data_IF_019047807695
#
_entry.id   IF_019047807695
#
_cell.length_a   1.000
_cell.length_b   1.000
_cell.length_c   1.000
_cell.angle_alpha   90.00
_cell.angle_beta   90.00
_cell.angle_gamma   90.00
#
_symmetry.space_group_name_H-M   'P 1'
#
loop_
_entity.id
_entity.type
_entity.pdbx_description
1 polymer ?
#
# COMPACT_ATOMS: atom_id res chain seq x y z
N UNK A 1 -38.13 45.62 9.46
CA UNK A 1 -37.53 44.59 8.36
C UNK A 1 -36.73 44.64 7.39
N UNK A 2 -35.44 44.12 7.35
CA UNK A 2 -34.41 44.59 6.32
C UNK A 2 -33.82 42.83 6.25
N UNK A 3 -33.93 42.85 5.13
CA UNK A 3 -33.35 41.87 4.34
C UNK A 3 -32.24 41.61 3.74
N UNK A 4 -31.28 41.21 4.79
CA UNK A 4 -29.95 41.07 4.16
C UNK A 4 -30.20 40.19 3.12
N UNK A 5 -29.44 40.73 1.99
CA UNK A 5 -28.54 39.74 0.72
C UNK A 5 -27.36 39.52 1.10
N UNK A 6 -26.79 38.10 1.56
CA UNK A 6 -25.25 37.74 1.62
C UNK A 6 -25.16 37.39 0.27
N UNK A 7 -24.44 38.76 -0.29
CA UNK A 7 -24.17 38.02 -1.96
C UNK A 7 -22.71 37.23 -1.57
N UNK A 8 -23.11 35.41 -2.15
CA UNK A 8 -21.95 34.51 -1.93
C UNK A 8 -21.08 34.88 -3.14
N UNK A 9 -20.01 35.99 -3.03
CA UNK A 9 -19.10 36.04 -4.56
C UNK A 9 -18.27 34.48 -4.35
N UNK A 10 -18.67 34.04 -5.43
CA UNK A 10 -18.11 32.71 -6.08
C UNK A 10 -16.97 33.05 -6.79
N UNK A 11 -15.46 33.06 -6.57
CA UNK A 11 -14.55 33.68 -7.01
C UNK A 11 -14.47 32.33 -8.13
N UNK A 12 -14.93 32.12 -9.23
CA UNK A 12 -14.56 32.03 -10.30
C UNK A 12 -12.94 32.08 -10.56
N UNK A 13 -11.90 31.44 -9.95
CA UNK A 13 -10.45 31.51 -11.10
C UNK A 13 -10.89 30.82 -12.23
N UNK A 14 -10.85 31.56 -13.29
CA UNK A 14 -10.71 31.57 -14.54
C UNK A 14 -9.00 31.09 -14.71
N UNK A 15 -9.20 29.34 -14.46
CA UNK A 15 -7.59 28.75 -15.11
C UNK A 15 -7.95 28.99 -16.30
N UNK A 16 -6.31 30.01 -16.86
CA UNK A 16 -6.40 29.57 -18.27
C UNK A 16 -5.55 28.28 -18.53
N UNK A 17 -6.43 27.01 -18.93
CA UNK A 17 -6.10 25.40 -19.41
C UNK A 17 -5.00 26.15 -20.26
N UNK A 18 -3.90 24.93 -19.89
CA UNK A 18 -2.62 25.33 -21.20
C UNK A 18 -3.04 24.72 -22.18
N UNK A 19 -3.04 24.48 -23.64
CA UNK A 19 -3.93 24.04 -24.87
C UNK A 19 -3.14 22.33 -24.30
N UNK A 20 -2.20 22.37 -23.69
CA UNK A 20 -1.64 20.60 -23.73
C UNK A 20 -2.65 20.07 -22.32
N UNK A 21 -3.21 20.87 -21.28
CA UNK A 21 -4.32 20.25 -20.26
C UNK A 21 -5.81 20.25 -21.28
N UNK A 22 -5.92 21.20 -21.85
CA UNK A 22 -7.56 21.17 -23.21
C UNK A 22 -7.43 20.20 -23.95
N UNK A 23 -6.35 19.27 -24.74
CA UNK A 23 -5.67 18.42 -25.51
C UNK A 23 -6.21 16.72 -24.57
N UNK A 24 -5.62 17.07 -23.23
CA UNK A 24 -6.29 15.69 -22.50
C UNK A 24 -7.58 16.18 -21.95
N UNK A 25 -7.96 16.83 -21.86
CA UNK A 25 -9.40 16.91 -22.14
C UNK A 25 -10.55 16.21 -22.65
N UNK A 26 -9.67 16.75 -24.02
CA UNK A 26 -10.60 16.16 -25.13
C UNK A 26 -10.81 14.66 -25.15
N UNK A 27 -8.91 14.32 -25.45
CA UNK A 27 -8.75 13.26 -25.16
C UNK A 27 -9.51 12.19 -24.43
N UNK A 28 -9.94 12.60 -23.48
CA UNK A 28 -10.62 11.88 -22.35
C UNK A 28 -12.02 11.65 -22.67
N UNK A 29 -12.75 12.36 -23.53
CA UNK A 29 -13.69 12.84 -23.92
C UNK A 29 -14.07 11.87 -25.02
N UNK A 30 -12.86 11.85 -25.90
CA UNK A 30 -13.34 10.72 -27.08
C UNK A 30 -11.93 10.52 -27.59
N UNK A 31 -11.27 9.30 -27.18
CA UNK A 31 -9.65 8.95 -26.68
C UNK A 31 -9.75 8.71 -28.39
N UNK A 32 -9.00 8.78 -29.15
CA UNK A 32 -8.29 8.54 -30.81
C UNK A 32 -7.18 7.90 -30.81
N UNK A 33 -6.22 7.46 -29.89
CA UNK A 33 -5.38 6.87 -29.56
C UNK A 33 -4.74 6.74 -28.19
N UNK A 34 -3.82 5.52 -28.05
CA UNK A 34 -3.36 5.11 -26.70
C UNK A 34 -2.89 6.36 -25.96
N UNK A 35 -2.71 6.96 -24.62
CA UNK A 35 -2.24 8.17 -24.22
C UNK A 35 -0.61 8.49 -24.12
N UNK A 36 0.00 7.10 -24.53
CA UNK A 36 1.26 6.97 -24.95
C UNK A 36 1.92 7.14 -25.92
N UNK A 37 0.41 7.62 -26.99
CA UNK A 37 1.13 7.39 -28.10
C UNK A 37 1.27 9.24 -28.73
N UNK A 38 -0.13 9.85 -27.71
CA UNK A 38 -0.44 11.00 -27.53
C UNK A 38 0.71 12.04 -27.66
N UNK A 39 1.27 12.67 -28.75
CA UNK A 39 2.17 13.90 -28.50
C UNK A 39 2.06 14.72 -27.57
N UNK A 40 0.82 15.24 -26.83
CA UNK A 40 0.83 16.21 -25.63
C UNK A 40 0.93 15.85 -24.64
N UNK A 41 1.04 14.47 -24.05
CA UNK A 41 1.08 13.59 -23.11
C UNK A 41 2.40 13.85 -22.66
N UNK A 42 3.15 13.37 -23.51
CA UNK A 42 5.05 13.79 -23.35
C UNK A 42 5.76 15.10 -23.45
N UNK A 43 4.65 16.76 -23.44
CA UNK A 43 5.39 17.49 -23.11
C UNK A 43 5.37 17.74 -21.76
N UNK A 44 6.46 18.84 -21.34
CA UNK A 44 6.67 19.24 -20.23
C UNK A 44 5.61 20.10 -20.28
N UNK A 45 5.06 20.16 -18.48
CA UNK A 45 4.14 20.20 -17.50
C UNK A 45 4.91 21.46 -16.49
N UNK A 46 4.60 22.60 -16.63
CA UNK A 46 4.72 23.15 -15.17
C UNK A 46 3.76 22.52 -13.89
N UNK A 47 4.18 22.79 -12.77
CA UNK A 47 3.39 22.53 -11.11
C UNK A 47 2.20 22.57 -11.41
N UNK A 48 1.66 23.71 -11.67
CA UNK A 48 0.22 24.15 -11.82
C UNK A 48 -0.75 22.95 -12.79
N UNK A 49 -0.25 22.80 -13.91
CA UNK A 49 -0.66 22.61 -15.31
C UNK A 49 -0.81 20.02 -14.66
N UNK A 50 0.46 19.83 -13.70
CA UNK A 50 0.78 18.71 -13.24
C UNK A 50 -0.31 18.53 -12.46
N UNK A 51 -0.49 19.32 -11.51
CA UNK A 51 -1.65 19.11 -10.01
C UNK A 51 -3.26 19.30 -11.26
N UNK A 52 -3.73 19.78 -12.36
CA UNK A 52 -4.41 19.75 -13.43
C UNK A 52 -4.50 18.35 -13.66
N UNK A 53 -3.63 17.36 -14.13
CA UNK A 53 -3.78 16.84 -15.04
C UNK A 53 -3.43 15.72 -14.07
N UNK A 54 -2.96 15.65 -12.80
CA UNK A 54 -3.27 14.40 -11.62
C UNK A 54 -4.36 14.50 -11.69
N UNK A 55 -5.38 15.28 -10.67
CA UNK A 55 -6.70 14.92 -11.08
C UNK A 55 -7.57 14.70 -11.82
N UNK A 56 -7.10 14.80 -12.97
CA UNK A 56 -7.88 14.22 -14.59
C UNK A 56 -7.79 12.70 -14.43
N UNK A 57 -6.23 12.49 -14.18
CA UNK A 57 -5.83 11.37 -14.11
C UNK A 57 -6.53 10.14 -13.25
N UNK A 58 -6.83 10.94 -12.03
CA UNK A 58 -7.14 10.45 -10.90
C UNK A 58 -9.00 10.08 -11.07
N UNK A 59 -9.63 10.64 -11.71
CA UNK A 59 -10.79 10.76 -11.87
C UNK A 59 -11.04 9.67 -13.08
N UNK A 60 -10.65 9.57 -14.16
CA UNK A 60 -10.42 8.51 -15.02
C UNK A 60 -10.02 7.29 -14.67
N UNK A 61 -9.32 7.10 -13.56
CA UNK A 61 -8.95 5.58 -13.30
C UNK A 61 -10.24 5.11 -11.87
N UNK A 62 -10.69 6.25 -11.39
CA UNK A 62 -11.50 5.97 -10.24
C UNK A 62 -12.88 5.33 -11.11
N UNK A 63 -13.24 5.94 -12.56
CA UNK A 63 -14.82 5.91 -13.23
C UNK A 63 -14.21 3.98 -13.82
N UNK A 64 -12.82 4.34 -14.76
CA UNK A 64 -12.26 2.45 -14.89
C UNK A 64 -12.40 1.94 -14.13
N UNK A 65 -12.55 2.33 -12.86
CA UNK A 65 -11.87 1.40 -11.67
C UNK A 65 -13.39 0.75 -11.33
N UNK A 66 -14.44 2.14 -11.46
CA UNK A 66 -15.98 1.61 -11.02
C UNK A 66 -16.67 0.66 -11.76
N UNK A 67 -16.42 0.82 -12.78
CA UNK A 67 -17.04 0.10 -14.14
C UNK A 67 -16.16 -1.47 -14.05
N UNK A 68 -15.04 -1.79 -13.87
CA UNK A 68 -14.35 -2.60 -14.00
C UNK A 68 -14.73 -4.04 -12.90
N UNK A 69 -15.04 -3.03 -11.75
CA UNK A 69 -15.00 -4.08 -10.05
C UNK A 69 -16.50 -3.95 -9.34
N UNK A 70 -17.19 -3.06 -10.36
CA UNK A 70 -19.05 -3.14 -9.80
C UNK A 70 -19.18 -4.30 -9.59
N UNK A 71 -19.69 -5.18 -10.42
CA UNK A 71 -20.01 -6.47 -10.43
C UNK A 71 -19.31 -7.71 -9.34
N UNK A 72 -18.36 -7.52 -9.44
CA UNK A 72 -17.31 -8.34 -8.25
C UNK A 72 -17.27 -7.81 -6.77
N UNK A 73 -17.36 -6.17 -6.49
CA UNK A 73 -18.04 -5.77 -5.29
C UNK A 73 -18.93 -5.90 -4.81
N UNK A 74 -20.31 -5.54 -5.87
CA UNK A 74 -21.66 -6.22 -5.65
C UNK A 74 -21.71 -7.68 -4.65
N UNK A 75 -20.74 -8.31 -5.54
CA UNK A 75 -20.76 -9.85 -4.87
C UNK A 75 -20.00 -9.72 -3.96
N UNK A 76 -19.11 -9.08 -3.79
CA UNK A 76 -18.55 -9.35 -2.42
C UNK A 76 -17.44 -10.71 -2.71
N UNK A 77 -17.30 -10.45 -4.09
CA UNK A 77 -16.04 -11.52 -4.69
C UNK A 77 -15.27 -11.27 -5.62
N UNK A 78 -13.87 -11.17 -4.96
CA UNK A 78 -12.68 -10.21 -6.15
C UNK A 78 -12.01 -11.76 -7.01
N UNK A 79 -12.14 -11.26 -8.34
CA UNK A 79 -11.08 -12.67 -8.75
C UNK A 79 -9.85 -11.88 -9.49
N UNK A 80 -9.19 -12.64 -9.64
CA UNK A 80 -7.67 -12.66 -10.68
C UNK A 80 -7.44 -13.84 -10.96
N UNK A 81 -7.00 -13.58 -12.07
CA UNK A 81 -7.37 -14.99 -12.99
C UNK A 81 -8.28 -16.39 -12.57
N UNK A 82 -7.66 -17.71 -12.22
CA UNK A 82 -8.57 -18.33 -10.92
C UNK A 82 -9.17 -18.35 -9.86
N UNK A 83 -8.54 -17.23 -8.87
CA UNK A 83 -8.41 -17.37 -7.81
C UNK A 83 -9.96 -16.56 -7.75
N UNK A 84 -10.79 -16.78 -6.47
CA UNK A 84 -11.27 -15.92 -6.10
C UNK A 84 -11.43 -15.06 -4.57
N UNK A 85 -11.37 -14.28 -4.31
CA UNK A 85 -11.34 -13.95 -2.97
C UNK A 85 -12.66 -13.52 -2.76
N UNK A 86 -13.64 -14.27 -1.57
CA UNK A 86 -15.01 -13.70 -1.25
C UNK A 86 -14.48 -12.62 0.14
N UNK A 87 -15.47 -11.97 0.13
CA UNK A 87 -15.07 -11.03 1.43
C UNK A 87 -16.33 -10.89 2.29
N UNK A 88 -16.43 -10.89 3.88
CA UNK A 88 -17.42 -10.21 4.24
C UNK A 88 -16.90 -9.28 4.98
N UNK A 89 -17.95 -8.18 4.64
CA UNK A 89 -17.97 -6.73 5.13
C UNK A 89 -18.75 -6.13 6.31
N UNK A 90 -18.30 -5.41 6.88
CA UNK A 90 -18.33 -5.06 8.21
C UNK A 90 -18.49 -3.03 8.44
N UNK A 91 -19.11 -2.81 8.41
CA UNK A 91 -19.34 -1.05 8.75
C UNK A 91 -19.49 -0.41 10.33
N UNK A 92 -18.47 0.47 10.53
CA UNK A 92 -18.64 0.50 11.97
C UNK A 92 -18.57 2.50 11.98
N UNK A 93 -18.83 3.18 12.81
CA UNK A 93 -18.79 4.36 13.70
C UNK A 93 -19.52 5.33 12.40
N UNK A 94 -18.90 6.46 12.10
CA UNK A 94 -19.09 7.27 10.94
C UNK A 94 -18.24 7.56 10.26
N UNK A 95 -18.14 8.18 8.75
CA UNK A 95 -16.97 8.41 8.26
C UNK A 95 -16.04 9.55 8.39
N UNK A 96 -15.56 9.36 8.32
CA UNK A 96 -14.30 11.02 8.73
C UNK A 96 -14.36 11.94 7.51
N UNK A 97 -14.19 13.07 7.61
CA UNK A 97 -13.73 14.21 6.49
C UNK A 97 -12.80 13.63 5.67
N UNK A 98 -11.41 12.77 5.72
CA UNK A 98 -10.62 12.46 5.23
C UNK A 98 -10.46 11.09 4.40
N UNK A 99 -11.90 10.82 4.77
CA UNK A 99 -12.16 8.89 4.22
C UNK A 99 -12.41 8.02 5.73
N UNK A 100 -12.86 6.80 5.21
CA UNK A 100 -13.06 5.79 6.17
C UNK A 100 -11.12 5.02 6.18
N UNK A 101 -11.65 4.32 7.26
CA UNK A 101 -10.46 3.68 7.41
C UNK A 101 -10.77 1.83 6.83
N UNK A 102 -9.79 1.28 6.64
CA UNK A 102 -10.24 -0.28 5.94
C UNK A 102 -8.99 -0.95 7.18
N UNK A 103 -10.06 -1.81 7.66
CA UNK A 103 -9.64 -2.81 8.51
C UNK A 103 -9.34 -4.25 7.46
N UNK A 104 -8.62 -4.92 6.82
CA UNK A 104 -8.30 -6.26 6.18
C UNK A 104 -7.88 -7.31 7.66
N UNK A 105 -8.46 -8.11 7.88
CA UNK A 105 -8.40 -9.58 9.07
C UNK A 105 -8.73 -10.47 8.74
N UNK A 106 -7.74 -11.55 8.38
CA UNK A 106 -7.07 -12.63 7.66
C UNK A 106 -7.40 -13.61 8.58
N UNK A 107 -8.15 -14.42 8.01
CA UNK A 107 -8.78 -15.72 8.97
C UNK A 107 -7.62 -17.12 9.28
N UNK A 108 -7.92 -17.82 10.41
CA UNK A 108 -7.04 -18.61 10.85
C UNK A 108 -7.29 -20.20 9.66
N UNK A 109 -7.33 -21.00 10.62
CA UNK A 109 -7.32 -22.23 9.78
C UNK A 109 -6.17 -22.87 9.40
N UNK A 110 -6.00 -22.80 7.75
CA UNK A 110 -4.65 -24.12 6.95
C UNK A 110 -5.18 -24.74 6.28
N UNK A 111 -4.29 -25.80 6.73
CA UNK A 111 -4.20 -27.21 6.42
C UNK A 111 -4.87 -28.16 6.63
N UNK A 112 -6.38 -27.70 6.89
CA UNK A 112 -7.50 -28.02 7.22
C UNK A 112 -8.79 -28.33 6.31
N UNK A 113 -9.82 -29.01 6.10
CA UNK A 113 -10.91 -29.06 5.49
C UNK A 113 -11.57 -27.57 5.34
N UNK A 114 -12.16 -27.82 3.95
CA UNK A 114 -12.74 -26.11 3.50
C UNK A 114 -13.94 -25.87 4.68
N UNK A 115 -14.73 -26.91 5.14
CA UNK A 115 -15.67 -26.82 6.31
C UNK A 115 -14.87 -25.75 7.65
N UNK A 116 -13.76 -26.52 8.32
CA UNK A 116 -13.02 -25.70 8.75
C UNK A 116 -12.55 -24.56 8.81
N UNK A 117 -11.41 -24.13 7.47
CA UNK A 117 -11.64 -22.94 7.04
C UNK A 117 -12.50 -21.71 7.02
N UNK A 118 -14.33 -22.52 6.52
CA UNK A 118 -14.80 -21.51 6.44
C UNK A 118 -15.58 -21.04 7.76
N UNK A 119 -15.43 -22.23 8.68
CA UNK A 119 -16.01 -21.53 10.34
C UNK A 119 -14.78 -20.68 11.35
N UNK A 120 -13.51 -20.98 10.76
CA UNK A 120 -12.88 -19.90 10.67
C UNK A 120 -12.78 -18.51 10.27
N UNK A 121 -12.93 -18.52 8.95
CA UNK A 121 -13.94 -17.32 8.48
C UNK A 121 -14.62 -16.12 8.70
N UNK A 122 -16.18 -17.50 9.25
CA UNK A 122 -16.93 -16.72 10.04
C UNK A 122 -16.77 -16.19 11.35
N UNK A 123 -16.05 -16.99 12.21
CA UNK A 123 -15.16 -16.76 13.22
C UNK A 123 -14.74 -15.31 13.21
N UNK A 124 -13.87 -14.95 12.18
CA UNK A 124 -12.89 -13.62 11.40
C UNK A 124 -14.39 -12.52 11.38
N UNK A 125 -15.12 -12.69 10.81
CA UNK A 125 -15.85 -11.59 10.48
C UNK A 125 -16.76 -10.82 11.96
N UNK A 126 -16.67 -11.53 12.89
CA UNK A 126 -16.92 -10.90 13.64
C UNK A 126 -16.24 -10.94 15.29
N UNK A 127 -14.69 -11.03 14.84
CA UNK A 127 -13.83 -11.24 15.76
C UNK A 127 -13.68 -9.60 16.40
N UNK A 128 -13.94 -8.87 15.72
CA UNK A 128 -12.96 -7.73 16.18
C UNK A 128 -13.89 -6.38 15.73
N UNK A 129 -13.86 -5.16 16.19
CA UNK A 129 -14.70 -4.08 16.15
C UNK A 129 -14.19 -2.87 16.50
N UNK A 130 -13.93 -2.19 15.14
CA UNK A 130 -13.55 -1.12 15.35
C UNK A 130 -14.18 -0.19 15.60
N UNK A 131 -13.68 1.01 16.17
CA UNK A 131 -14.53 2.66 16.37
C UNK A 131 -15.07 3.19 15.15
N UNK A 132 -14.43 2.80 14.10
CA UNK A 132 -14.78 3.55 12.73
C UNK A 132 -14.45 2.60 11.79
N UNK A 133 -14.63 2.96 10.47
CA UNK A 133 -13.72 2.44 9.29
C UNK A 133 -15.10 0.91 8.46
N UNK A 134 -14.34 0.94 7.39
CA UNK A 134 -15.21 -0.43 6.77
C UNK A 134 -14.05 -2.10 7.37
N UNK A 135 -14.74 -2.59 8.43
CA UNK A 135 -13.92 -4.22 8.76
C UNK A 135 -14.24 -4.76 7.54
N UNK A 136 -13.25 -5.85 6.71
CA UNK A 136 -13.41 -6.74 5.63
C UNK A 136 -12.64 -7.72 6.61
N UNK A 137 -13.05 -8.92 6.19
CA UNK A 137 -12.73 -10.88 6.66
C UNK A 137 -12.54 -10.88 5.42
N UNK A 138 -11.67 -11.45 4.44
CA UNK A 138 -11.49 -12.36 3.64
C UNK A 138 -11.59 -13.86 3.44
N UNK A 139 -12.06 -14.58 2.88
CA UNK A 139 -11.86 -15.89 2.59
C UNK A 139 -10.62 -16.34 1.88
N UNK A 140 -9.60 -16.66 2.70
CA UNK A 140 -8.31 -17.25 1.62
C UNK A 140 -9.06 -18.24 0.15
N UNK A 141 -8.41 -17.79 -0.82
CA UNK A 141 -8.72 -18.79 -2.32
C UNK A 141 -8.55 -20.43 -2.04
N UNK A 142 -7.14 -20.74 -0.75
CA UNK A 142 -7.20 -21.93 -0.83
C UNK A 142 -7.33 -22.77 0.54
N UNK A 143 -7.17 -24.11 0.65
CA UNK A 143 -6.91 -24.75 1.99
C UNK A 143 -6.02 -25.43 2.38
N UNK A 144 -4.64 -24.59 2.23
CA UNK A 144 -3.05 -25.23 2.57
C UNK A 144 -2.37 -24.09 3.27
N UNK A 145 -1.71 -24.78 4.19
CA UNK A 145 -0.75 -23.97 5.25
C UNK A 145 -0.56 -22.75 4.65
N UNK A 146 -0.10 -22.47 3.33
CA UNK A 146 0.21 -21.51 3.01
C UNK A 146 -0.61 -20.25 2.77
N UNK A 147 -1.83 -20.51 3.16
CA UNK A 147 -3.44 -19.80 2.20
C UNK A 147 -3.36 -18.71 2.19
N UNK A 148 -2.79 -17.81 2.89
CA UNK A 148 -2.13 -16.28 3.04
C UNK A 148 -1.24 -16.05 2.26
N UNK A 149 -0.23 -16.81 2.09
CA UNK A 149 1.08 -16.38 1.25
C UNK A 149 1.73 -16.99 -0.28
N UNK A 150 0.83 -17.38 -1.00
CA UNK A 150 0.59 -17.87 -2.39
C UNK A 150 0.69 -16.47 -3.45
N UNK A 151 1.18 -16.80 -4.29
CA UNK A 151 1.25 -15.54 -5.68
C UNK A 151 0.00 -15.67 -6.01
N UNK A 152 -0.90 -14.56 -6.22
CA UNK A 152 -2.18 -13.35 -6.37
C UNK A 152 -2.91 -13.43 -5.67
N UNK A 153 -2.57 -13.96 -3.98
CA UNK A 153 -3.09 -12.95 -3.24
C UNK A 153 -2.68 -11.67 -3.46
N UNK A 154 -1.29 -10.84 -3.69
CA UNK A 154 -1.27 -9.67 -3.74
C UNK A 154 -2.24 -8.37 -4.61
N UNK A 155 -2.45 -9.27 -5.96
CA UNK A 155 -3.37 -8.83 -6.56
C UNK A 155 -4.65 -8.76 -5.97
N UNK A 156 -5.43 -9.54 -5.75
CA UNK A 156 -6.58 -10.19 -5.13
C UNK A 156 -6.64 -8.85 -3.85
N UNK A 157 -5.27 -8.36 -2.74
CA UNK A 157 -5.71 -7.37 -2.03
C UNK A 157 -5.89 -5.84 -2.85
N UNK A 158 -5.07 -5.78 -3.51
CA UNK A 158 -5.18 -4.95 -4.39
C UNK A 158 -6.66 -4.84 -5.07
N UNK A 159 -6.87 -5.46 -5.38
CA UNK A 159 -8.23 -5.33 -5.86
C UNK A 159 -9.37 -5.22 -4.62
N UNK A 160 -9.37 -5.49 -3.71
CA UNK A 160 -9.79 -5.09 -2.47
C UNK A 160 -9.68 -3.73 -2.67
N UNK A 161 -8.15 -3.19 -2.53
CA UNK A 161 -8.41 -1.97 -1.38
C UNK A 161 -8.81 -1.03 -2.30
N UNK A 162 -8.44 -1.12 -4.19
CA UNK A 162 -8.89 -0.40 -5.13
C UNK A 162 -10.65 -0.47 -4.92
N UNK A 163 -11.39 -1.60 -4.85
CA UNK A 163 -12.91 -1.44 -4.79
C UNK A 163 -13.26 -0.98 -3.24
N UNK A 164 -12.84 -0.84 -1.99
CA UNK A 164 -13.06 -0.33 -1.08
C UNK A 164 -12.69 1.36 -1.41
N UNK A 165 -11.77 1.39 -1.49
CA UNK A 165 -11.85 3.36 -1.84
C UNK A 165 -12.30 4.22 -2.90
N UNK A 166 -12.75 3.35 -3.91
CA UNK A 166 -13.81 3.87 -4.85
C UNK A 166 -15.55 3.47 -4.29
N UNK A 167 -15.60 2.70 -3.65
CA UNK A 167 -17.05 1.80 -3.55
C UNK A 167 -17.77 2.77 -1.82
N UNK A 168 -16.67 2.66 -1.63
CA UNK A 168 -16.66 2.41 0.21
C UNK A 168 -16.08 3.86 1.07
N UNK A 169 -15.34 4.94 -0.02
CA UNK A 169 -14.43 5.70 0.89
C UNK A 169 -13.52 5.76 1.80
N UNK A 170 -13.09 4.72 1.34
CA UNK A 170 -11.66 4.74 2.16
C UNK A 170 -10.77 5.15 1.75
N UNK A 171 -9.99 5.47 2.81
CA UNK A 171 -8.47 6.28 2.67
C UNK A 171 -7.33 5.53 1.84
N UNK A 172 -6.88 5.80 0.98
CA UNK A 172 -5.79 4.43 1.12
C UNK A 172 -4.75 4.63 1.96
N UNK A 173 -4.39 5.56 2.70
CA UNK A 173 -3.91 5.95 3.61
C UNK A 173 -4.31 5.25 5.01
N UNK A 174 -5.26 4.80 5.14
CA UNK A 174 -5.81 4.56 6.45
C UNK A 174 -6.00 2.91 6.20
N UNK A 175 -5.20 2.11 5.33
CA UNK A 175 -5.09 0.86 5.48
C UNK A 175 -4.64 -0.13 6.47
N UNK A 176 -5.22 -0.75 6.77
CA UNK A 176 -4.55 -1.72 8.21
C UNK A 176 -4.92 -3.41 7.47
N UNK A 177 -3.65 -4.28 8.26
CA UNK A 177 -4.01 -5.51 8.19
C UNK A 177 -3.65 -6.28 9.45
N UNK A 178 -4.16 -7.16 9.91
CA UNK A 178 -4.29 -8.11 10.70
C UNK A 178 -4.45 -9.62 10.52
N UNK A 179 -4.58 -10.44 11.19
CA UNK A 179 -5.00 -11.51 11.16
C UNK A 179 -4.52 -12.77 12.38
N UNK A 180 -5.19 -13.62 12.43
CA UNK A 180 -5.32 -14.53 13.82
C UNK A 180 -4.42 -16.00 13.24
N UNK A 181 -3.60 -16.53 13.78
CA UNK A 181 -3.73 -17.89 13.50
C UNK A 181 -2.58 -18.21 12.28
N UNK A 182 -3.12 -19.19 11.69
CA UNK A 182 -2.81 -18.79 9.85
C UNK A 182 -3.19 -17.65 9.05
N UNK A 183 -4.08 -16.88 9.57
CA UNK A 183 -3.87 -15.25 9.44
C UNK A 183 -2.74 -14.38 9.98
N UNK A 184 -2.51 -15.10 10.69
CA UNK A 184 -1.28 -14.10 11.45
C UNK A 184 -0.06 -14.61 10.94
N UNK A 185 -0.12 -15.82 10.38
CA UNK A 185 1.25 -16.07 9.37
C UNK A 185 1.15 -15.27 8.34
N UNK A 186 0.06 -15.05 7.32
CA UNK A 186 0.00 -14.08 6.48
C UNK A 186 0.15 -13.00 6.83
N UNK A 187 0.05 -12.27 8.09
CA UNK A 187 0.63 -11.32 8.07
C UNK A 187 2.20 -10.52 8.05
N UNK A 188 2.55 -12.05 8.50
CA UNK A 188 4.09 -11.72 8.57
C UNK A 188 4.58 -11.58 7.32
N UNK A 189 3.83 -12.11 6.55
CA UNK A 189 4.36 -12.51 4.72
C UNK A 189 3.98 -11.26 4.59
N UNK A 190 2.58 -10.75 4.15
CA UNK A 190 2.07 -9.49 3.54
C UNK A 190 2.49 -7.96 3.82
N UNK A 191 2.78 -8.08 5.07
CA UNK A 191 3.30 -6.82 5.59
C UNK A 191 4.35 -6.22 5.17
N UNK A 192 5.45 -7.04 5.11
CA UNK A 192 6.61 -6.52 4.30
C UNK A 192 6.35 -6.55 3.18
N UNK A 193 5.92 -7.37 2.43
CA UNK A 193 5.90 -7.84 0.99
C UNK A 193 5.14 -6.80 0.39
N UNK A 194 4.32 -5.76 1.09
CA UNK A 194 3.44 -5.18 0.46
C UNK A 194 3.09 -3.80 1.46
N UNK A 195 4.64 -3.51 2.17
CA UNK A 195 4.51 -2.53 3.11
C UNK A 195 4.24 -1.42 2.67
N UNK A 196 4.24 -0.83 1.49
CA UNK A 196 4.06 0.49 0.50
C UNK A 196 2.07 0.41 0.48
N UNK A 197 1.50 -0.40 1.08
CA UNK A 197 0.15 -0.70 1.09
C UNK A 197 -0.75 -0.58 2.54
N UNK A 198 0.03 -0.63 3.83
CA UNK A 198 -0.43 -0.54 4.89
C UNK A 198 -0.17 0.47 5.37
N UNK A 199 -0.78 0.99 6.47
CA UNK A 199 -0.80 2.36 7.77
C UNK A 199 -0.26 1.70 8.82
N UNK A 200 -0.57 0.09 8.63
CA UNK A 200 0.39 -0.80 10.25
C UNK A 200 -0.65 -1.49 10.33
N UNK A 201 0.46 -2.76 10.23
CA UNK A 201 0.25 -4.27 10.62
C UNK A 201 -0.04 -4.61 11.92
N UNK A 202 -0.77 -5.64 12.56
CA UNK A 202 -0.60 -6.57 13.61
C UNK A 202 -1.15 -8.07 13.54
N UNK A 203 0.16 -8.52 13.65
CA UNK A 203 -0.01 -10.35 13.67
C UNK A 203 -0.56 -10.77 15.25
N UNK A 204 -1.53 -11.90 14.81
CA UNK A 204 -1.67 -12.12 16.03
C UNK A 204 -1.57 -13.65 16.03
N UNK A 205 -1.10 -14.42 17.16
CA UNK A 205 -0.86 -16.27 17.01
C UNK A 205 -0.42 -16.66 15.83
N UNK A 206 0.90 -15.77 14.97
CA UNK A 206 1.27 -16.24 13.69
C UNK A 206 2.35 -17.00 14.12
N UNK A 207 2.74 -17.59 12.98
CA UNK A 207 3.98 -18.27 12.69
C UNK A 207 5.08 -17.54 11.87
N UNK A 208 6.11 -16.76 12.08
CA UNK A 208 6.63 -15.89 11.03
C UNK A 208 7.07 -16.28 9.73
N UNK A 209 7.54 -18.00 9.78
CA UNK A 209 8.61 -18.27 8.64
C UNK A 209 9.74 -17.96 8.63
N UNK A 210 9.93 -17.60 6.98
CA UNK A 210 11.38 -17.25 6.39
C UNK A 210 10.87 -15.51 6.00
N UNK A 211 9.86 -14.71 6.32
CA UNK A 211 9.78 -13.67 6.32
C UNK A 211 10.90 -12.40 6.86
N UNK A 212 11.18 -11.70 6.07
CA UNK A 212 12.03 -10.85 6.70
C UNK A 212 11.22 -9.16 6.91
N UNK A 213 11.86 -8.74 8.23
CA UNK A 213 11.83 -7.91 8.80
C UNK A 213 11.88 -6.27 8.25
N UNK A 214 13.09 -6.63 7.13
CA UNK A 214 13.58 -5.00 6.84
C UNK A 214 12.68 -4.52 6.19
N UNK A 215 11.49 -4.89 5.44
CA UNK A 215 10.87 -3.39 4.52
C UNK A 215 9.91 -3.29 5.54
N UNK A 216 9.79 -3.68 7.25
CA UNK A 216 8.76 -3.29 7.63
C UNK A 216 9.41 -1.85 7.90
N UNK A 217 10.69 -0.90 7.74
CA UNK A 217 11.05 0.02 8.08
C UNK A 217 10.08 1.44 8.04
N UNK A 218 9.06 1.58 7.27
CA UNK A 218 8.05 2.35 6.81
C UNK A 218 6.64 2.53 7.75
N UNK A 219 6.45 1.06 7.99
CA UNK A 219 5.04 0.58 8.31
C UNK A 219 5.69 -0.21 9.83
N UNK A 220 4.32 0.65 10.83
CA UNK A 220 4.24 0.39 12.34
C UNK A 220 3.53 -1.04 12.15
N UNK A 221 4.39 -1.90 13.21
CA UNK A 221 4.14 -3.78 13.28
C UNK A 221 4.28 -3.93 14.91
N UNK A 222 3.11 -4.45 14.51
CA UNK A 222 2.41 -5.06 16.32
C UNK A 222 2.72 -6.16 16.31
N UNK A 223 2.71 -7.23 17.25
CA UNK A 223 3.35 -8.61 17.33
C UNK A 223 2.67 -9.28 18.46
N UNK A 224 1.34 -9.58 18.78
CA UNK A 224 0.43 -10.55 19.49
C UNK A 224 0.87 -11.92 19.68
N UNK A 225 1.65 -12.31 21.16
CA UNK A 225 1.51 -14.02 21.39
C UNK A 225 1.34 -14.33 22.41
N UNK A 226 0.58 -15.37 22.90
CA UNK A 226 0.38 -16.10 23.66
C UNK A 226 1.44 -16.61 24.21
N UNK A 227 1.87 -16.51 25.86
CA UNK A 227 3.37 -16.71 26.13
C UNK A 227 3.46 -18.37 26.06
N UNK A 228 2.30 -19.12 26.38
CA UNK A 228 2.18 -20.38 26.41
C UNK A 228 1.59 -21.18 24.86
N UNK A 229 1.70 -20.22 24.04
CA UNK A 229 1.35 -20.93 22.35
C UNK A 229 2.85 -21.72 22.05
N UNK A 230 3.21 -22.43 22.04
CA UNK A 230 4.56 -23.33 21.74
C UNK A 230 4.42 -24.83 20.87
N UNK A 231 3.12 -24.47 19.94
CA UNK A 231 2.76 -25.38 18.87
C UNK A 231 3.83 -24.36 17.81
N UNK A 232 4.51 -25.38 17.07
CA UNK A 232 5.37 -24.47 15.82
C UNK A 232 6.39 -23.29 16.42
N UNK A 233 6.55 -23.40 18.16
CA UNK A 233 7.54 -23.07 18.71
C UNK A 233 7.09 -21.31 18.51
N UNK A 234 5.84 -21.14 18.31
CA UNK A 234 5.51 -20.00 17.88
C UNK A 234 5.75 -18.53 18.88
N UNK A 235 5.73 -19.31 20.12
CA UNK A 235 5.86 -18.05 20.76
C UNK A 235 7.34 -17.70 21.33
N UNK A 236 8.25 -18.66 20.80
CA UNK A 236 9.76 -18.45 20.92
C UNK A 236 10.11 -17.92 19.81
N UNK A 237 9.58 -17.78 18.20
CA UNK A 237 10.03 -16.99 17.35
C UNK A 237 9.60 -15.71 17.28
N UNK A 238 8.00 -15.16 18.19
CA UNK A 238 7.79 -13.71 18.30
C UNK A 238 8.23 -13.64 19.11
N UNK A 239 9.27 -13.70 19.89
CA UNK A 239 10.10 -13.02 20.93
C UNK A 239 11.43 -12.89 20.51
N UNK A 240 11.76 -13.87 19.95
CA UNK A 240 13.00 -13.41 18.80
C UNK A 240 13.06 -12.60 17.50
N UNK A 241 11.86 -12.51 16.82
CA UNK A 241 11.08 -11.34 16.14
C UNK A 241 10.82 -10.06 16.24
N UNK A 242 10.69 -10.24 18.04
CA UNK A 242 10.65 -8.63 18.92
C UNK A 242 11.95 -8.00 18.92
N UNK A 243 13.27 -8.75 19.26
CA UNK A 243 14.49 -8.65 19.60
C UNK A 243 15.00 -8.00 18.20
N UNK A 244 14.72 -8.97 16.73
CA UNK A 244 15.28 -8.24 15.83
C UNK A 244 14.61 -7.17 15.31
N UNK A 245 13.55 -6.92 15.57
CA UNK A 245 12.56 -5.17 15.64
C UNK A 245 13.37 -4.64 16.38
N UNK A 246 13.77 -4.88 17.51
CA UNK A 246 14.28 -3.61 19.09
C UNK A 246 15.79 -3.52 18.07
N UNK A 247 16.69 -4.31 17.42
CA UNK A 247 17.71 -4.09 16.69
C UNK A 247 17.71 -3.11 15.64
N UNK A 248 16.80 -3.30 14.51
CA UNK A 248 16.76 -3.12 13.95
C UNK A 248 16.29 -1.17 13.93
N UNK A 249 15.55 -1.22 14.73
CA UNK A 249 15.25 0.10 15.18
C UNK A 249 16.45 0.87 15.76
N UNK A 250 16.67 0.14 16.77
CA UNK A 250 18.33 0.64 17.43
C UNK A 250 19.13 1.15 16.80
N UNK A 251 19.76 0.37 15.31
CA UNK A 251 20.35 1.03 14.33
C UNK A 251 19.82 1.96 13.70
N UNK A 252 18.56 2.15 13.37
CA UNK A 252 17.45 3.09 12.64
C UNK A 252 16.42 3.84 13.32
N UNK A 253 16.80 4.92 13.75
CA UNK A 253 15.34 5.02 15.35
C UNK A 253 14.40 5.71 14.52
N UNK A 254 14.71 6.14 12.69
CA UNK A 254 13.77 6.62 12.31
C UNK A 254 12.52 5.61 11.93
N UNK A 255 12.64 4.46 12.17
CA UNK A 255 11.86 3.77 11.05
C UNK A 255 11.44 2.62 12.10
N UNK A 256 11.33 1.04 11.69
CA UNK A 256 10.71 -0.03 12.41
C UNK A 256 10.01 0.32 13.45
N UNK A 257 9.16 1.28 13.71
CA UNK A 257 7.58 1.51 14.75
C UNK A 257 7.33 0.10 15.40
N UNK A 258 7.53 -0.43 15.98
CA UNK A 258 7.02 -2.01 16.87
C UNK A 258 6.44 -1.45 18.24
N UNK A 259 5.62 -2.37 18.56
CA UNK A 259 5.32 -3.19 19.64
C UNK A 259 5.09 -5.14 19.93
N UNK A 260 6.03 -5.51 20.82
CA UNK A 260 6.06 -6.98 20.70
C UNK A 260 5.42 -7.52 22.30
N UNK A 261 3.93 -8.16 22.15
CA UNK A 261 3.13 -8.48 23.17
C UNK A 261 2.77 -9.92 23.70
N UNK A 262 3.53 -9.98 24.59
CA UNK A 262 3.59 -11.89 25.11
C UNK A 262 3.04 -11.74 26.17
N UNK A 263 1.66 -12.20 26.08
CA UNK A 263 0.81 -12.22 26.94
C UNK A 263 0.90 -13.37 28.02
N UNK A 264 0.54 -13.06 29.27
CA UNK A 264 1.59 -14.08 30.26
C UNK A 264 0.37 -15.14 30.55
N UNK A 265 0.39 -16.30 30.96
CA UNK A 265 -0.58 -17.21 30.69
C UNK A 265 -1.30 -17.80 30.05
N UNK A 266 -1.02 -16.92 28.78
CA UNK A 266 -2.11 -17.49 27.61
C UNK A 266 -1.79 -18.21 26.24
N UNK A 267 -2.35 -19.32 25.89
CA UNK A 267 -2.05 -20.29 24.93
C UNK A 267 -2.43 -19.63 23.54
N UNK A 268 -2.94 -20.09 22.51
CA UNK A 268 -2.88 -20.06 21.32
C UNK A 268 -4.21 -19.18 21.16
N UNK A 269 -5.13 -19.02 22.55
CA UNK A 269 -6.38 -18.40 22.06
C UNK A 269 -5.82 -16.78 23.49
N UNK A 270 -6.19 -16.02 23.20
CA UNK A 270 -5.68 -14.88 24.25
C UNK A 270 -6.38 -13.68 24.67
N UNK A 271 -7.78 -14.04 24.33
CA UNK A 271 -9.26 -13.70 25.22
C UNK A 271 -9.56 -12.43 24.76
N UNK A 272 -9.08 -12.07 23.54
CA UNK A 272 -9.37 -10.76 22.70
C UNK A 272 -8.60 -9.60 23.31
N UNK A 273 -7.24 -9.52 24.10
CA UNK A 273 -6.63 -8.68 24.55
C UNK A 273 -5.73 -8.17 23.42
N UNK A 274 -5.51 -9.06 22.28
CA UNK A 274 -4.82 -8.59 21.00
C UNK A 274 -6.09 -7.56 20.41
N UNK A 275 -7.10 -7.29 20.32
CA UNK A 275 -7.89 -6.09 19.86
C UNK A 275 -7.80 -5.14 20.25
N UNK A 276 -6.89 -4.72 21.11
CA UNK A 276 -6.05 -3.65 21.30
C UNK A 276 -5.28 -2.62 20.06
N UNK A 277 -4.65 -3.87 19.22
CA UNK A 277 -4.32 -3.53 17.75
C UNK A 277 -5.42 -2.53 17.43
N UNK A 278 -6.27 -2.44 17.28
CA UNK A 278 -7.06 -1.81 16.71
C UNK A 278 -6.82 -0.80 17.03
N UNK A 279 -6.90 0.20 18.28
CA UNK A 279 -6.54 1.42 18.38
C UNK A 279 -5.39 1.75 18.58
N UNK A 280 -4.09 0.84 18.29
CA UNK A 280 -2.97 1.14 17.82
C UNK A 280 -3.18 1.35 16.22
N UNK A 281 -3.48 0.45 15.84
CA UNK A 281 -2.84 0.89 14.05
C UNK A 281 -3.77 2.32 13.80
N UNK A 282 -4.99 2.21 14.35
CA UNK A 282 -5.65 3.56 14.22
C UNK A 282 -4.95 5.07 14.22
N UNK A 283 -3.83 5.45 15.23
CA UNK A 283 -2.71 6.27 15.09
C UNK A 283 -1.96 6.49 14.01
N UNK A 284 -2.13 5.38 13.02
CA UNK A 284 -1.29 5.20 12.00
C UNK A 284 -1.43 5.81 10.65
N UNK A 285 -0.89 6.90 9.83
CA UNK A 285 -1.25 6.95 8.15
C UNK A 285 -0.19 6.49 7.64
N UNK A 286 -0.25 5.76 6.79
CA UNK A 286 0.83 5.51 5.56
C UNK A 286 1.40 6.87 4.84
N UNK A 287 2.41 6.81 5.30
CA UNK A 287 3.27 7.73 4.03
C UNK A 287 3.82 7.67 2.63
N UNK A 288 3.04 7.74 1.53
CA UNK A 288 3.28 7.05 0.12
C UNK A 288 4.25 7.83 0.18
N UNK A 289 5.33 8.55 0.61
CA UNK A 289 6.31 9.45 0.11
C UNK A 289 7.46 8.97 1.40
N UNK A 290 7.92 8.18 1.65
CA UNK A 290 8.59 8.05 2.42
C UNK A 290 10.12 8.44 2.02
N UNK A 291 11.22 9.44 2.86
CA UNK A 291 12.51 10.36 2.72
C UNK A 291 13.00 8.58 2.37
N UNK A 292 13.21 7.83 2.98
CA UNK A 292 14.18 6.50 3.03
C UNK A 292 12.85 5.18 2.63
N UNK A 293 13.65 4.77 1.22
CA UNK A 293 12.93 3.15 1.26
C UNK A 293 13.88 1.93 1.18
N UNK A 294 13.47 0.91 2.63
CA UNK A 294 14.56 -0.34 2.35
C UNK A 294 13.37 -1.29 1.53
N UNK A 295 14.24 -1.93 0.77
CA UNK A 295 13.47 -3.24 0.31
C UNK A 295 14.06 -4.14 -0.12
N UNK A 296 13.79 -5.25 0.00
CA UNK A 296 14.36 -6.22 -0.11
C UNK A 296 12.98 -7.43 -0.99
N UNK A 297 13.15 -7.91 -1.98
CA UNK A 297 12.43 -8.93 -2.07
C UNK A 297 12.31 -10.23 -1.14
N UNK A 298 10.65 -10.32 -0.81
CA UNK A 298 10.30 -11.33 -0.62
C UNK A 298 10.10 -13.03 -1.44
N UNK A 299 9.53 -13.84 -1.35
CA UNK A 299 9.56 -14.98 -1.97
C UNK A 299 8.37 -14.94 -3.27
N UNK A 300 7.80 -13.78 -2.79
CA UNK A 300 6.75 -13.24 -4.38
C UNK A 300 7.43 -12.11 -4.44
N UNK A 301 8.03 -12.08 -5.40
CA UNK A 301 8.38 -10.65 -5.88
C UNK A 301 7.93 -9.72 -6.80
N UNK A 302 8.02 -8.46 -6.47
CA UNK A 302 7.48 -7.29 -6.84
C UNK A 302 8.16 -6.35 -7.88
N UNK A 303 7.23 -5.79 -9.17
CA UNK A 303 8.22 -4.87 -9.44
C UNK A 303 8.30 -3.51 -8.60
N UNK A 304 7.64 -3.11 -7.72
CA UNK A 304 7.18 -1.65 -7.06
C UNK A 304 7.37 -1.93 -5.94
N UNK A 305 7.70 -0.78 -5.48
CA UNK A 305 7.60 -0.34 -3.64
C UNK A 305 7.75 1.24 -3.36
N UNK A 306 6.82 2.18 -3.01
CA UNK A 306 6.92 2.99 -2.54
C UNK A 306 7.17 3.89 -3.98
N UNK A 307 8.48 4.66 -3.93
CA UNK A 307 8.71 5.51 -5.05
C UNK A 307 9.60 4.68 -6.12
N UNK A 308 10.20 3.69 -5.97
CA UNK A 308 10.94 2.61 -6.80
C UNK A 308 10.68 1.89 -7.31
N UNK A 309 10.76 1.63 -8.82
CA UNK A 309 10.96 0.02 -9.41
C UNK A 309 12.31 -0.44 -10.03
N UNK A 310 11.93 -1.76 -9.85
CA UNK A 310 12.97 -2.90 -10.45
C UNK A 310 12.73 -3.36 -11.68
N UNK A 311 13.61 -4.03 -12.22
CA UNK A 311 13.67 -4.04 -13.61
C UNK A 311 12.54 -5.63 -13.19
N UNK A 312 12.10 -5.88 -14.20
CA UNK A 312 11.30 -7.52 -14.18
C UNK A 312 11.80 -8.70 -14.47
N UNK A 313 13.00 -8.61 -15.63
CA UNK A 313 13.79 -9.61 -15.60
C UNK A 313 14.79 -9.77 -14.85
N UNK A 314 15.20 -8.83 -13.78
CA UNK A 314 16.42 -9.14 -12.92
C UNK A 314 15.28 -9.07 -11.34
N UNK A 315 14.24 -9.70 -11.39
CA UNK A 315 13.24 -9.95 -9.99
C UNK A 315 14.13 -11.11 -9.29
N UNK A 316 14.45 -11.14 -8.43
CA UNK A 316 14.97 -12.16 -7.93
C UNK A 316 14.42 -12.10 -6.09
N UNK A 317 14.20 -13.36 -5.78
CA UNK A 317 14.49 -13.26 -3.66
C UNK A 317 15.93 -12.61 -3.16
N UNK A 318 15.53 -12.04 -2.43
CA UNK A 318 16.62 -11.18 -1.60
C UNK A 318 17.14 -10.38 -2.06
N UNK A 319 17.36 -10.18 -3.30
CA UNK A 319 17.93 -8.66 -3.95
C UNK A 319 16.43 -7.36 -3.12
N UNK A 320 17.68 -6.13 -3.45
CA UNK A 320 17.53 -5.68 -2.35
C UNK A 320 18.04 -3.85 -3.09
N UNK A 321 17.25 -3.01 -2.45
CA UNK A 321 17.27 -1.33 -2.81
C UNK A 321 17.17 -0.63 -1.32
N UNK A 322 18.32 -0.24 -1.02
CA UNK A 322 18.37 0.97 -0.08
C UNK A 322 18.38 2.48 -0.32
N UNK A 323 17.50 3.24 -0.56
CA UNK A 323 17.46 4.57 -1.09
C UNK A 323 16.71 5.66 0.00
N UNK A 324 17.29 6.97 -0.36
CA UNK A 324 17.07 7.82 0.52
C UNK A 324 16.64 9.80 -0.10
N UNK A 325 16.31 9.98 0.47
CA UNK A 325 16.13 11.75 -0.52
C UNK A 325 16.88 12.58 1.13
N UNK A 326 17.55 13.31 0.14
CA UNK A 326 18.15 14.79 0.81
C UNK A 326 17.60 15.67 0.01
N UNK A 327 16.96 16.36 0.66
CA UNK A 327 16.87 17.98 -0.55
C UNK A 327 16.74 17.23 -1.91
N UNK A 328 17.31 17.66 -2.83
CA UNK A 328 17.10 17.60 -4.05
C UNK A 328 18.39 16.12 -4.85
N UNK A 329 19.00 15.79 -3.67
CA UNK A 329 19.49 14.28 -3.99
C UNK A 329 18.83 13.36 -3.81
N UNK A 330 19.06 12.36 -4.64
CA UNK A 330 18.78 10.78 -4.25
C UNK A 330 19.69 9.78 -3.84
N UNK A 331 20.17 9.30 -2.66
CA UNK A 331 21.15 8.72 -2.42
C UNK A 331 20.72 7.43 -2.19
N UNK A 332 21.42 6.26 -3.11
CA UNK A 332 21.33 4.75 -2.90
C UNK A 332 22.01 4.19 -2.63
N UNK A 333 21.87 3.37 -1.32
CA UNK A 333 22.70 3.44 -0.13
C UNK A 333 23.26 1.65 -0.96
N UNK A 334 22.39 0.78 -0.84
CA UNK A 334 22.43 -0.07 -1.74
C UNK A 334 21.31 -0.66 -3.32
N UNK A 335 22.34 -1.27 -3.96
CA UNK A 335 20.98 -1.75 -5.19
C UNK A 335 21.79 -3.01 -5.79
N UNK A 336 21.33 -3.90 -5.38
CA UNK A 336 21.17 -5.38 -6.39
C UNK A 336 20.95 -5.62 -7.54
N UNK A 337 20.57 -4.29 -8.57
CA UNK A 337 20.22 -4.31 -9.77
C UNK A 337 20.82 -3.23 -10.49
N UNK A 338 21.23 -3.73 -11.88
CA UNK A 338 22.06 -3.18 -12.70
C UNK A 338 21.21 -1.55 -13.33
N UNK A 339 20.26 -1.58 -12.77
CA UNK A 339 19.48 -0.49 -13.34
C UNK A 339 17.54 -0.43 -12.62
N UNK A 340 17.12 0.92 -12.48
CA UNK A 340 16.40 0.99 -11.51
C UNK A 340 15.44 2.26 -12.19
N UNK A 341 13.84 2.17 -11.79
CA UNK A 341 13.64 3.66 -11.95
C UNK A 341 13.09 4.45 -10.84
N UNK A 342 13.22 5.46 -10.52
CA UNK A 342 13.10 6.36 -9.68
C UNK A 342 11.82 7.14 -10.16
N UNK A 343 10.57 7.01 -9.07
CA UNK A 343 9.22 7.98 -9.55
C UNK A 343 9.51 9.02 -8.59
N UNK A 344 9.04 10.31 -9.02
CA UNK A 344 8.93 11.61 -8.08
C UNK A 344 8.19 12.26 -8.47
N UNK A 345 7.91 13.06 -7.48
CA UNK A 345 6.62 14.06 -7.40
C UNK A 345 7.06 15.46 -6.64
N UNK A 346 5.97 16.55 -6.90
CA UNK A 346 6.49 17.74 -6.15
C UNK A 346 6.20 17.45 -4.43
N UNK A 347 5.73 16.56 -4.00
CA UNK A 347 6.15 16.42 -2.30
C UNK A 347 7.06 15.77 -1.88
N UNK A 348 7.76 15.25 -2.83
CA UNK A 348 9.21 14.67 -2.52
C UNK A 348 10.40 15.67 -2.80
N UNK A 349 10.37 16.42 -3.62
CA UNK A 349 11.54 17.68 -3.52
C UNK A 349 11.29 18.10 -4.96
N UNK A 350 11.85 19.42 -5.32
CA UNK A 350 12.02 20.19 -5.82
C UNK A 350 12.28 20.26 -7.22
N UNK A 351 10.72 19.49 -8.46
CA UNK A 351 11.15 19.38 -9.78
C UNK A 351 11.46 20.42 -10.59
N UNK A 352 12.03 21.41 -10.28
CA UNK A 352 11.77 23.19 -11.15
C UNK A 352 13.54 22.84 -10.77
N UNK A 353 13.96 22.49 -9.92
CA UNK A 353 15.63 22.38 -9.47
C UNK A 353 16.12 20.76 -10.27
N UNK A 354 17.78 21.00 -10.58
CA UNK A 354 18.42 19.73 -11.21
C UNK A 354 18.20 18.80 -9.90
N UNK A 355 17.73 17.25 -10.35
CA UNK A 355 17.42 16.17 -9.72
C UNK A 355 18.49 15.50 -9.59
N UNK A 356 19.39 14.97 -8.71
CA UNK A 356 20.53 14.57 -8.59
C UNK A 356 20.47 13.20 -7.74
N UNK A 357 20.91 11.51 -8.98
CA UNK A 357 21.10 10.59 -8.07
C UNK A 357 22.39 10.35 -7.83
N UNK A 358 22.71 9.78 -6.83
CA UNK A 358 24.29 9.27 -6.23
C UNK A 358 24.59 7.95 -5.95
N UNK A 359 25.45 7.21 -6.43
CA UNK A 359 25.34 5.89 -5.89
C UNK A 359 27.01 5.58 -5.48
N UNK A 360 27.28 4.79 -4.82
CA UNK A 360 29.08 4.50 -4.84
C UNK A 360 29.67 5.78 -4.50
N UNK A 361 28.76 7.00 -4.17
CA UNK A 361 29.60 8.33 -3.69
C UNK A 361 29.91 8.80 -5.29
N UNK A 362 29.32 7.96 -6.34
CA UNK A 362 29.29 8.97 -7.82
C UNK A 362 28.16 9.75 -8.01
N UNK A 363 28.00 10.26 -9.11
CA UNK A 363 26.78 11.13 -9.38
C UNK A 363 26.65 10.22 -10.96
N UNK A 364 25.49 9.28 -10.39
CA UNK A 364 24.94 8.61 -11.89
C UNK A 364 23.75 9.28 -12.56
N UNK A 365 23.13 10.20 -12.27
CA UNK A 365 22.28 11.25 -12.67
C UNK A 365 22.65 12.33 -12.06
N UNK A 366 22.19 13.52 -12.95
CA UNK A 366 22.12 15.02 -12.59
C UNK A 366 21.74 16.27 -13.89
N UNK A 367 20.21 16.01 -13.37
CA UNK A 367 19.54 16.23 -14.93
C UNK A 367 18.31 17.37 -14.84
N UNK A 368 17.50 18.11 -15.07
CA UNK A 368 16.49 18.88 -15.36
C UNK A 368 15.28 17.68 -15.71
N UNK A 369 14.29 17.61 -14.51
CA UNK A 369 13.20 16.39 -14.59
C UNK A 369 12.10 17.12 -15.71
N UNK A 370 10.97 16.46 -16.02
CA UNK A 370 9.94 16.66 -16.92
C UNK A 370 8.53 16.11 -16.54
N UNK A 371 8.17 16.44 -15.96
CA UNK A 371 6.48 16.38 -15.32
C UNK A 371 5.83 16.27 -16.83
N UNK A 372 5.19 15.08 -17.00
CA UNK A 372 4.49 14.04 -17.95
C UNK A 372 3.28 14.22 -17.66
N UNK A 373 2.05 14.28 -18.63
CA UNK A 373 0.35 13.52 -18.43
C UNK A 373 0.85 11.63 -18.59
N UNK A 374 1.97 11.51 -19.81
CA UNK A 374 2.30 10.07 -19.88
C UNK A 374 2.62 9.67 -18.57
N UNK A 375 3.96 9.75 -17.93
CA UNK A 375 4.22 9.57 -16.38
C UNK A 375 3.47 9.47 -15.41
N UNK A 376 2.11 10.22 -15.01
CA UNK A 376 0.91 10.74 -14.36
C UNK A 376 0.17 9.45 -14.60
N UNK A 377 0.03 9.09 -16.03
CA UNK A 377 -0.97 8.02 -16.40
C UNK A 377 -0.54 6.53 -16.20
N UNK A 378 0.66 6.52 -16.96
CA UNK A 378 1.14 5.04 -16.33
C UNK A 378 1.36 4.66 -14.80
N UNK A 379 2.30 5.70 -13.51
CA UNK A 379 2.16 5.35 -12.58
C UNK A 379 0.66 4.95 -12.08
N UNK A 380 -0.18 5.71 -12.09
CA UNK A 380 -1.50 5.65 -12.16
C UNK A 380 -2.16 3.98 -12.54
N UNK A 381 -2.15 4.15 -13.68
CA UNK A 381 -2.73 2.53 -14.15
C UNK A 381 -1.76 1.31 -13.23
N UNK A 382 -0.43 1.35 -13.21
CA UNK A 382 0.85 0.13 -12.44
C UNK A 382 0.25 -0.45 -11.06
N UNK A 383 0.15 0.89 -10.33
CA UNK A 383 0.20 0.79 -9.05
C UNK A 383 -1.27 0.68 -8.56
N UNK A 384 -2.22 1.24 -9.29
CA UNK A 384 -3.76 1.35 -8.83
C UNK A 384 -4.43 2.00 -7.23
N UNK A 385 -3.68 3.46 -7.15
CA UNK A 385 -3.71 3.77 -6.35
C UNK A 385 -2.92 5.28 -6.37
N UNK A 386 -4.29 6.32 -6.17
CA UNK A 386 -3.93 7.25 -6.30
C UNK A 386 -3.07 8.63 -5.91
N UNK A 387 -2.83 7.97 -4.18
CA UNK A 387 -1.56 7.82 -3.70
C UNK A 387 0.26 8.45 -4.87
N UNK A 388 0.10 7.30 -5.37
CA UNK A 388 1.53 6.65 -6.18
C UNK A 388 1.21 7.03 -7.26
N UNK A 389 0.68 8.23 -7.72
CA UNK A 389 0.95 9.12 -9.04
C UNK A 389 1.91 10.21 -9.05
N UNK A 390 3.12 9.82 -9.89
CA UNK A 390 4.01 10.56 -10.31
C UNK A 390 4.02 11.19 -11.44
N UNK A 391 4.59 12.29 -11.70
CA UNK A 391 4.55 13.19 -12.58
C UNK A 391 6.20 12.99 -13.67
N UNK A 392 7.05 12.43 -12.85
CA UNK A 392 8.35 11.82 -13.27
C UNK A 392 8.67 10.85 -12.79
N UNK A 393 9.17 9.83 -13.87
CA UNK A 393 9.80 9.11 -13.76
C UNK A 393 11.34 9.04 -14.52
N UNK A 394 12.65 8.78 -13.51
CA UNK A 394 13.85 8.01 -14.50
C UNK A 394 14.48 7.10 -14.15
N UNK A 395 15.19 6.58 -15.42
CA UNK A 395 15.77 5.16 -15.70
C UNK A 395 16.98 5.95 -14.93
N UNK A 396 17.92 4.73 -14.06
CA UNK A 396 19.28 5.08 -13.26
C UNK A 396 19.82 4.19 -14.01
N UNK A 397 21.12 3.82 -14.77
CA UNK A 397 21.97 2.94 -14.39
C UNK A 397 22.73 3.06 -13.27
N UNK A 398 23.36 2.06 -12.58
CA UNK A 398 24.18 1.66 -11.86
C UNK A 398 25.24 0.89 -11.73
#
# INVERSE_FOLDING_TARGET
MRKLFTTMVMLFTIFCASAQIQEFEAWIKSPAESLEKASFAKKKLNKQQSDRATFLVDSLWTEATALRLKEEWKKLKLVHDTLTLACACRDFGRMPADGRSLYISMHGGGGVPKEVNDEQWVNQIYLYKPTEGLYVAPRAPWNTWDLWCRPGLDELLEKLIQAAVVFEGVNPNKVYLMGYSAGGDGVWRMAPRMADKWAAASMMAGHPGESSQVNLYNLPFMIWMGEHDSAYIRNTLAKERGEVMDSLQMNDPKGYTHSTNIIEGKGHWMDLVDSESLGWMAQYRRNPYPTKVVWRQEEVVREHFYWLSAPADELAHGKSIVARIEGNNIIIEKCDYSHITIHLNDKMLDLDKKVTVIYNGKKVFKKRVKRTIANLYNTMNTRGDYSYVFPVSIDVKL
#
